data_IF_976348940788
#
_entry.id   IF_976348940788
#
_cell.length_a   1.000
_cell.length_b   1.000
_cell.length_c   1.000
_cell.angle_alpha   90.00
_cell.angle_beta   90.00
_cell.angle_gamma   90.00
#
_symmetry.space_group_name_H-M   'P 1'
#
loop_
_entity.id
_entity.type
_entity.pdbx_description
1 polymer ?
#
# COMPACT_ATOMS: atom_id res chain seq x y z
N UNK A 1 -40.91 -23.88 -45.33
CA UNK A 1 -40.01 -23.90 -45.99
C UNK A 1 -39.75 -25.18 -44.64
N UNK A 2 -37.97 -25.82 -45.12
CA UNK A 2 -37.99 -27.39 -44.98
C UNK A 2 -37.91 -27.59 -43.77
N UNK A 3 -37.64 -28.34 -43.09
CA UNK A 3 -36.67 -29.53 -42.30
C UNK A 3 -35.54 -29.97 -43.02
N UNK A 4 -34.61 -30.16 -41.68
CA UNK A 4 -33.69 -30.97 -42.49
C UNK A 4 -32.62 -31.95 -40.98
N UNK A 5 -32.83 -32.90 -40.33
CA UNK A 5 -32.34 -34.26 -39.43
C UNK A 5 -31.51 -34.64 -39.82
N UNK A 6 -30.93 -35.06 -38.31
CA UNK A 6 -29.22 -35.88 -38.31
C UNK A 6 -28.02 -35.27 -37.75
N UNK A 7 -27.35 -36.05 -36.63
CA UNK A 7 -27.24 -36.91 -36.06
C UNK A 7 -26.55 -37.24 -35.12
N UNK A 8 -25.95 -37.95 -33.96
CA UNK A 8 -24.76 -38.01 -33.29
C UNK A 8 -24.00 -39.29 -33.87
N UNK A 9 -22.86 -39.78 -33.75
CA UNK A 9 -22.37 -40.09 -32.38
C UNK A 9 -21.30 -40.02 -31.94
N UNK A 10 -20.85 -40.39 -30.88
CA UNK A 10 -19.55 -40.99 -30.05
C UNK A 10 -18.19 -41.97 -30.81
N UNK A 11 -17.10 -41.06 -30.18
CA UNK A 11 -16.01 -41.77 -30.38
C UNK A 11 -14.95 -41.29 -29.49
N UNK A 12 -14.63 -41.54 -28.74
CA UNK A 12 -13.05 -41.56 -27.63
C UNK A 12 -12.13 -42.37 -28.75
N UNK A 13 -10.71 -41.74 -28.43
CA UNK A 13 -9.47 -42.58 -28.90
C UNK A 13 -8.01 -41.73 -27.89
N UNK A 14 -7.41 -42.15 -27.21
CA UNK A 14 -6.38 -41.73 -27.22
C UNK A 14 -5.43 -42.37 -28.41
N UNK A 15 -4.27 -41.71 -28.70
CA UNK A 15 -2.92 -42.47 -28.91
C UNK A 15 -1.78 -41.85 -28.71
N UNK A 16 -0.93 -42.10 -28.30
CA UNK A 16 0.84 -41.91 -27.93
C UNK A 16 1.44 -41.85 -29.36
N UNK A 17 2.37 -40.69 -29.65
CA UNK A 17 3.23 -40.86 -30.76
C UNK A 17 4.76 -41.11 -29.80
N UNK A 18 5.18 -42.34 -30.33
CA UNK A 18 6.83 -42.37 -29.59
C UNK A 18 7.37 -42.70 -31.11
N UNK A 19 8.90 -42.81 -30.88
CA UNK A 19 9.77 -42.88 -31.73
C UNK A 19 10.34 -41.72 -32.34
N UNK A 20 12.35 -41.83 -33.11
CA UNK A 20 13.07 -41.96 -32.49
C UNK A 20 14.00 -41.09 -33.02
N UNK A 21 15.55 -40.65 -32.39
CA UNK A 21 16.14 -41.90 -31.86
C UNK A 21 17.54 -41.57 -33.25
N UNK A 22 18.88 -40.93 -33.01
CA UNK A 22 19.99 -41.00 -34.03
C UNK A 22 21.11 -41.15 -32.71
N UNK A 23 22.49 -41.76 -32.54
CA UNK A 23 22.80 -42.12 -31.18
C UNK A 23 24.34 -41.32 -31.50
N UNK A 24 24.96 -40.75 -30.33
CA UNK A 24 26.72 -41.20 -29.97
C UNK A 24 27.00 -40.26 -28.66
N UNK A 25 27.10 -41.36 -27.71
CA UNK A 25 28.70 -41.41 -26.97
C UNK A 25 28.52 -41.94 -25.87
N UNK A 26 28.57 -42.82 -25.79
CA UNK A 26 30.04 -43.62 -24.82
C UNK A 26 29.24 -43.68 -23.47
N UNK A 27 28.31 -44.68 -22.95
CA UNK A 27 28.82 -45.27 -21.75
C UNK A 27 29.51 -45.16 -21.19
N UNK A 28 30.08 -44.87 -19.73
CA UNK A 28 30.40 -44.58 -18.54
C UNK A 28 29.75 -45.08 -17.53
N UNK A 29 29.75 -46.53 -16.98
CA UNK A 29 29.20 -47.12 -15.99
C UNK A 29 29.61 -46.44 -14.29
N UNK A 30 29.04 -45.24 -14.20
CA UNK A 30 29.04 -45.08 -12.86
C UNK A 30 28.09 -45.72 -12.37
N UNK A 31 27.59 -47.10 -11.10
CA UNK A 31 26.37 -47.76 -10.41
C UNK A 31 26.33 -46.32 -9.40
N UNK A 32 24.82 -45.49 -10.20
CA UNK A 32 24.23 -44.62 -9.30
C UNK A 32 23.83 -44.64 -8.04
N UNK A 33 24.23 -44.54 -7.12
CA UNK A 33 23.43 -44.90 -5.51
C UNK A 33 22.30 -44.22 -5.49
N UNK A 34 21.10 -44.88 -5.26
CA UNK A 34 19.46 -44.44 -5.32
C UNK A 34 19.99 -42.85 -4.59
N UNK A 35 19.15 -42.07 -5.01
CA UNK A 35 18.98 -40.50 -4.61
C UNK A 35 18.35 -40.93 -3.36
N UNK A 36 19.05 -40.26 -2.32
CA UNK A 36 18.52 -40.40 -1.16
C UNK A 36 17.41 -39.38 -1.32
N UNK A 37 16.24 -39.46 -0.82
CA UNK A 37 15.22 -38.30 -1.01
C UNK A 37 15.57 -37.31 0.26
N UNK A 38 15.08 -36.02 -0.21
CA UNK A 38 15.18 -35.04 1.17
C UNK A 38 14.55 -35.78 2.08
N UNK A 39 14.81 -35.52 3.51
CA UNK A 39 13.76 -35.15 4.36
C UNK A 39 12.86 -34.64 4.48
N UNK A 40 11.49 -35.08 4.31
CA UNK A 40 10.44 -34.41 4.38
C UNK A 40 10.53 -33.92 5.99
N UNK A 41 10.53 -32.78 6.02
CA UNK A 41 9.96 -32.00 7.25
C UNK A 41 8.52 -32.14 7.89
N UNK A 42 8.20 -33.47 7.65
CA UNK A 42 7.12 -34.11 8.12
C UNK A 42 6.99 -34.13 9.68
N UNK A 43 7.67 -33.37 10.48
CA UNK A 43 7.67 -33.30 11.81
C UNK A 43 6.39 -33.18 12.51
N UNK A 44 5.42 -33.55 12.88
CA UNK A 44 3.76 -33.01 12.96
C UNK A 44 4.62 -32.37 14.42
N UNK A 45 4.88 -31.09 14.11
CA UNK A 45 4.51 -30.48 15.38
C UNK A 45 3.75 -30.57 16.19
N UNK A 46 3.72 -31.44 17.32
CA UNK A 46 2.50 -31.51 18.39
C UNK A 46 1.79 -30.44 18.40
N UNK A 47 0.89 -30.36 18.00
CA UNK A 47 -0.34 -29.41 18.35
C UNK A 47 -0.56 -28.99 19.80
N UNK A 48 -0.39 -27.65 20.14
CA UNK A 48 -0.52 -27.53 21.80
C UNK A 48 -1.92 -27.83 21.62
N UNK A 49 -2.11 -28.45 22.81
CA UNK A 49 -3.29 -29.30 23.45
C UNK A 49 -4.10 -28.18 24.24
N UNK A 50 -3.69 -26.75 23.91
CA UNK A 50 -4.41 -25.41 24.13
C UNK A 50 -6.32 -25.51 23.68
N UNK A 51 -6.72 -26.55 23.49
CA UNK A 51 -8.35 -26.66 22.79
C UNK A 51 -8.93 -25.81 22.00
N UNK A 52 -7.73 -25.16 20.62
CA UNK A 52 -7.79 -24.82 19.74
C UNK A 52 -8.06 -25.79 18.65
N UNK A 53 -8.90 -25.83 17.96
CA UNK A 53 -9.03 -27.14 17.31
C UNK A 53 -9.70 -26.47 15.54
N UNK A 54 -9.29 -27.42 14.66
CA UNK A 54 -9.92 -26.51 13.28
C UNK A 54 -11.21 -26.93 13.49
N UNK A 55 -11.83 -27.54 13.94
CA UNK A 55 -13.20 -27.71 13.86
C UNK A 55 -14.11 -26.30 14.81
N UNK A 56 -13.19 -26.00 16.08
CA UNK A 56 -13.93 -24.55 16.39
C UNK A 56 -13.71 -23.31 15.43
N UNK A 57 -12.42 -23.10 15.10
CA UNK A 57 -11.81 -22.12 14.21
C UNK A 57 -13.14 -22.07 13.20
N UNK A 58 -13.37 -22.61 12.43
CA UNK A 58 -14.47 -22.81 11.18
C UNK A 58 -16.25 -22.86 12.11
N UNK A 59 -16.36 -23.32 13.01
CA UNK A 59 -17.44 -22.77 13.87
C UNK A 59 -17.49 -21.45 13.51
N UNK A 60 -16.79 -20.67 13.87
CA UNK A 60 -16.63 -18.95 14.34
C UNK A 60 -16.45 -18.24 12.75
N UNK A 61 -15.84 -18.68 11.85
CA UNK A 61 -15.65 -18.33 10.72
C UNK A 61 -17.01 -18.75 9.88
N UNK A 62 -17.39 -19.79 9.81
CA UNK A 62 -18.82 -20.08 9.22
C UNK A 62 -19.58 -19.29 9.68
N UNK A 63 -19.92 -18.56 11.23
CA UNK A 63 -21.00 -17.75 11.73
C UNK A 63 -20.68 -16.57 11.31
N UNK A 64 -19.11 -15.90 11.45
CA UNK A 64 -19.33 -14.66 11.27
C UNK A 64 -18.96 -14.25 9.30
N UNK A 65 -19.12 -15.11 8.67
CA UNK A 65 -19.34 -15.10 7.55
C UNK A 65 -20.62 -15.37 7.17
N UNK A 66 -21.47 -15.84 7.59
CA UNK A 66 -22.22 -16.33 6.75
C UNK A 66 -23.26 -15.10 6.36
N UNK A 67 -24.41 -15.51 5.45
CA UNK A 67 -25.20 -14.12 5.02
C UNK A 67 -25.87 -13.64 5.81
N UNK A 68 -26.48 -14.27 7.15
CA UNK A 68 -26.97 -13.48 7.94
C UNK A 68 -26.40 -12.60 8.30
N UNK A 69 -25.15 -12.66 8.92
CA UNK A 69 -24.18 -11.32 9.12
C UNK A 69 -24.31 -10.38 8.53
N UNK A 70 -24.39 -10.46 7.05
CA UNK A 70 -23.98 -9.34 5.91
C UNK A 70 -22.99 -8.55 5.85
N UNK A 71 -21.62 -9.28 6.47
CA UNK A 71 -20.64 -8.53 7.10
C UNK A 71 -20.25 -7.66 8.31
N UNK A 72 -19.45 -7.00 8.48
CA UNK A 72 -18.58 -6.48 10.02
C UNK A 72 -18.13 -5.58 9.84
N UNK A 73 -18.18 -4.70 8.45
CA UNK A 73 -17.99 -3.41 8.26
C UNK A 73 -19.08 -2.38 9.26
N UNK A 74 -17.97 -1.48 10.15
CA UNK A 74 -18.50 -0.02 10.60
C UNK A 74 -19.36 0.31 10.11
N UNK A 75 -20.37 1.13 10.97
CA UNK A 75 -22.24 1.93 10.48
C UNK A 75 -23.18 1.24 9.54
N UNK A 76 -22.70 -0.48 9.47
CA UNK A 76 -23.88 -1.89 9.19
C UNK A 76 -24.70 -2.46 10.27
N UNK A 77 -25.82 -2.77 9.72
CA UNK A 77 -25.93 -3.79 10.16
C UNK A 77 -25.25 -4.91 10.74
N UNK A 78 -24.28 -5.85 10.06
CA UNK A 78 -23.52 -7.07 10.13
C UNK A 78 -22.46 -6.46 11.33
N UNK A 79 -21.79 -4.94 11.66
CA UNK A 79 -20.76 -4.85 12.20
C UNK A 79 -22.44 -5.25 14.19
N UNK A 80 -23.54 -4.50 14.20
CA UNK A 80 -24.40 -4.78 15.29
C UNK A 80 -24.28 -6.33 15.75
N UNK A 81 -24.17 -7.36 14.85
CA UNK A 81 -24.31 -9.01 15.06
C UNK A 81 -23.24 -9.40 15.31
N UNK A 82 -21.65 -9.12 14.37
CA UNK A 82 -20.64 -9.49 14.74
C UNK A 82 -19.86 -9.06 16.07
N UNK A 83 -20.64 -7.60 16.81
CA UNK A 83 -19.94 -7.48 17.82
C UNK A 83 -20.67 -7.79 19.09
N UNK A 84 -21.85 -7.90 18.50
CA UNK A 84 -23.20 -8.84 19.81
C UNK A 84 -22.47 -10.17 19.91
N UNK A 85 -22.08 -10.83 18.41
CA UNK A 85 -21.52 -12.05 18.52
C UNK A 85 -20.35 -12.24 19.66
N UNK A 86 -19.44 -11.61 19.15
CA UNK A 86 -17.77 -11.66 20.86
C UNK A 86 -18.29 -11.31 21.12
N UNK A 87 -19.23 -10.27 22.21
CA UNK A 87 -19.37 -10.01 23.25
C UNK A 87 -20.69 -11.23 24.33
N UNK A 88 -20.95 -12.21 23.37
CA UNK A 88 -21.50 -13.56 23.60
C UNK A 88 -20.27 -14.79 23.80
N UNK A 89 -19.87 -14.46 22.97
CA UNK A 89 -18.23 -16.01 23.43
C UNK A 89 -17.54 -15.18 24.38
N UNK A 90 -16.77 -14.18 24.97
CA UNK A 90 -16.10 -13.33 25.38
C UNK A 90 -16.92 -13.84 27.14
N UNK A 91 -18.25 -13.87 27.06
CA UNK A 91 -19.69 -14.05 28.38
C UNK A 91 -19.08 -15.34 28.35
N UNK A 92 -19.35 -16.15 27.63
CA UNK A 92 -18.77 -17.87 27.88
C UNK A 92 -18.04 -18.00 28.00
N UNK A 93 -17.08 -18.20 27.54
CA UNK A 93 -15.81 -17.78 28.29
C UNK A 93 -15.39 -17.33 29.71
N UNK A 94 -15.89 -16.73 30.22
CA UNK A 94 -15.84 -16.29 31.31
C UNK A 94 -14.78 -15.13 31.80
N UNK A 95 -14.67 -14.72 30.40
CA UNK A 95 -14.04 -13.46 30.29
C UNK A 95 -14.62 -12.37 31.13
N UNK A 96 -14.10 -11.43 31.96
CA UNK A 96 -14.72 -10.22 32.78
C UNK A 96 -14.87 -9.01 31.49
N UNK A 97 -15.74 -8.75 32.04
CA UNK A 97 -16.05 -7.18 30.90
C UNK A 97 -15.14 -5.77 30.84
N UNK A 98 -14.73 -5.48 29.94
CA UNK A 98 -14.07 -3.79 30.05
C UNK A 98 -14.32 -2.74 31.55
N UNK A 99 -13.35 -1.57 31.40
CA UNK A 99 -13.97 -0.65 31.72
C UNK A 99 -15.46 -0.29 31.87
N UNK A 100 -15.86 0.04 32.78
CA UNK A 100 -17.81 0.32 32.92
C UNK A 100 -18.58 -0.83 32.88
N UNK A 101 -17.95 -1.91 32.67
CA UNK A 101 -18.79 -3.07 32.94
C UNK A 101 -18.99 -3.89 31.67
N UNK A 102 -18.71 -3.13 30.63
CA UNK A 102 -18.77 -3.31 29.16
C UNK A 102 -18.08 -4.42 28.65
N UNK A 103 -18.70 -4.97 27.39
CA UNK A 103 -17.83 -5.55 26.45
C UNK A 103 -17.26 -4.91 25.22
N UNK A 104 -17.79 -3.46 25.41
CA UNK A 104 -17.78 -2.96 23.95
C UNK A 104 -17.04 -1.76 24.62
N UNK A 105 -15.77 -1.34 23.62
CA UNK A 105 -15.52 0.13 23.90
C UNK A 105 -15.59 1.15 22.81
N UNK A 106 -16.19 1.85 22.77
CA UNK A 106 -16.69 2.66 21.61
C UNK A 106 -15.45 3.62 21.14
N UNK A 107 -15.32 3.82 19.59
CA UNK A 107 -14.37 4.33 18.86
C UNK A 107 -15.36 5.11 17.79
N UNK A 108 -15.42 6.48 18.26
CA UNK A 108 -15.91 7.01 17.30
C UNK A 108 -15.60 7.21 16.04
N UNK A 109 -15.83 7.05 14.60
CA UNK A 109 -15.50 7.09 13.48
C UNK A 109 -16.57 7.97 12.70
N UNK A 110 -15.53 8.45 11.47
CA UNK A 110 -16.80 9.48 10.63
C UNK A 110 -16.43 8.65 8.97
N UNK A 111 -17.10 8.65 8.46
CA UNK A 111 -17.30 7.86 6.95
C UNK A 111 -16.72 9.90 6.30
N UNK A 112 -15.88 9.30 5.46
CA UNK A 112 -15.56 10.29 4.44
C UNK A 112 -15.69 9.79 2.88
N UNK A 113 -16.97 10.39 2.57
CA UNK A 113 -17.06 9.69 0.56
C UNK A 113 -16.72 11.10 -0.24
N UNK A 114 -15.43 11.05 -0.53
CA UNK A 114 -15.24 12.51 -1.49
C UNK A 114 -15.45 12.06 -2.62
N UNK A 115 -15.58 13.03 -3.10
CA UNK A 115 -15.73 13.10 -5.02
C UNK A 115 -14.62 13.98 -5.97
N UNK A 116 -13.59 13.94 -5.81
CA UNK A 116 -12.36 14.21 -6.44
C UNK A 116 -12.99 14.89 -7.67
N UNK A 117 -12.17 15.96 -8.25
CA UNK A 117 -12.66 15.91 -9.71
C UNK A 117 -11.79 15.31 -10.92
N UNK A 118 -12.25 14.94 -11.82
CA UNK A 118 -12.06 14.51 -12.92
C UNK A 118 -10.52 15.09 -12.91
N UNK A 119 -10.11 16.09 -12.72
CA UNK A 119 -8.99 17.08 -13.30
C UNK A 119 -8.05 17.77 -12.22
N UNK A 120 -6.87 18.32 -11.94
CA UNK A 120 -6.32 18.65 -10.72
C UNK A 120 -4.97 19.15 -12.02
N UNK A 121 -5.11 20.95 -11.87
CA UNK A 121 -3.69 21.63 -12.38
C UNK A 121 -2.62 22.07 -11.71
N UNK A 122 -1.71 21.64 -11.97
CA UNK A 122 -0.28 22.37 -11.60
C UNK A 122 0.27 23.14 -12.48
N UNK A 123 0.32 24.62 -12.17
CA UNK A 123 0.97 25.50 -13.37
C UNK A 123 2.39 26.18 -12.53
N UNK A 124 3.12 26.50 -13.52
CA UNK A 124 4.49 27.19 -12.77
C UNK A 124 5.21 27.54 -13.98
N UNK A 125 5.59 28.86 -14.14
CA UNK A 125 6.27 29.03 -15.42
C UNK A 125 6.32 29.22 -16.60
N UNK A 126 4.88 29.81 -16.87
CA UNK A 126 4.02 29.57 -17.96
C UNK A 126 3.85 28.73 -18.99
N UNK A 127 3.78 27.25 -18.14
CA UNK A 127 3.51 25.93 -18.41
C UNK A 127 2.24 25.58 -17.31
N UNK A 128 1.31 24.65 -17.83
CA UNK A 128 0.31 24.11 -17.23
C UNK A 128 0.27 22.45 -17.20
N UNK A 129 0.17 21.78 -16.45
CA UNK A 129 0.24 20.56 -16.24
C UNK A 129 -0.86 20.05 -15.71
N UNK A 130 -1.90 19.41 -16.78
CA UNK A 130 -3.30 18.52 -16.45
C UNK A 130 -2.99 17.16 -15.71
N UNK A 131 -3.44 16.95 -14.58
CA UNK A 131 -3.33 15.55 -13.71
C UNK A 131 -4.55 15.10 -13.85
N UNK A 132 -5.02 13.72 -14.47
CA UNK A 132 -6.64 12.95 -14.22
C UNK A 132 -6.64 12.17 -13.10
N UNK A 133 -7.80 12.29 -12.83
CA UNK A 133 -8.26 11.78 -11.78
C UNK A 133 -8.01 10.04 -11.74
N UNK A 134 -7.63 9.33 -10.69
CA UNK A 134 -7.13 7.84 -10.66
C UNK A 134 -6.42 7.23 -11.81
N UNK A 135 -5.91 8.09 -13.24
CA UNK A 135 -4.80 7.84 -13.67
C UNK A 135 -3.41 8.37 -13.62
N UNK A 136 -3.20 9.72 -12.80
CA UNK A 136 -2.21 10.90 -12.83
C UNK A 136 -2.19 10.89 -10.98
N UNK A 137 -3.34 11.27 -10.60
CA UNK A 137 -3.56 11.18 -9.23
C UNK A 137 -4.54 10.16 -8.48
N UNK A 138 -4.17 10.30 -7.02
CA UNK A 138 -5.20 9.99 -6.01
C UNK A 138 -5.63 11.06 -4.91
N UNK A 139 -6.68 12.05 -4.73
CA UNK A 139 -6.16 13.08 -3.83
C UNK A 139 -7.61 12.66 -2.98
N UNK A 140 -7.64 12.83 -1.40
CA UNK A 140 -8.09 12.82 -0.56
C UNK A 140 -7.76 14.03 0.53
N UNK A 141 -8.62 13.83 1.53
CA UNK A 141 -9.58 14.67 2.83
C UNK A 141 -9.58 13.79 3.90
N UNK A 142 -8.97 14.12 5.56
CA UNK A 142 -9.31 13.52 6.35
C UNK A 142 -10.39 14.89 7.12
N UNK A 143 -10.42 15.82 6.25
CA UNK A 143 -11.24 17.13 7.00
C UNK A 143 -12.65 16.52 7.10
N UNK A 144 -13.56 17.03 7.82
CA UNK A 144 -14.61 16.51 8.14
C UNK A 144 -15.61 18.26 7.40
N UNK A 145 -15.13 18.62 6.01
CA UNK A 145 -15.88 19.95 5.62
C UNK A 145 -16.49 19.28 4.07
N UNK A 146 -18.01 20.03 3.90
CA UNK A 146 -18.19 19.72 2.68
C UNK A 146 -17.84 19.90 1.44
N UNK A 147 -16.87 20.83 1.45
CA UNK A 147 -15.90 20.94 0.37
C UNK A 147 -14.49 21.42 0.95
N UNK A 148 -12.88 20.56 0.19
CA UNK A 148 -11.83 21.06 0.56
C UNK A 148 -11.45 21.90 -0.96
N UNK A 149 -10.92 22.60 -0.88
CA UNK A 149 -9.82 23.43 -2.03
C UNK A 149 -8.78 23.79 -2.01
N UNK A 150 -7.81 23.59 -2.60
CA UNK A 150 -6.57 23.90 -2.73
C UNK A 150 -6.24 25.07 -3.73
N UNK A 151 -5.78 26.24 -4.16
CA UNK A 151 -5.89 26.96 -4.74
C UNK A 151 -4.43 27.57 -4.95
N UNK A 152 -3.82 27.93 -6.04
CA UNK A 152 -2.17 28.41 -6.10
C UNK A 152 -1.33 28.07 -4.87
N UNK A 153 -2.02 26.90 -4.20
CA UNK A 153 -0.54 26.49 -3.36
C UNK A 153 0.28 26.20 -3.75
N UNK A 154 1.90 26.74 -3.86
CA UNK A 154 3.07 26.12 -4.44
C UNK A 154 3.40 25.06 -3.41
N UNK A 155 4.72 24.86 -4.53
CA UNK A 155 5.01 23.12 -4.35
C UNK A 155 5.87 23.19 -3.61
N UNK A 156 6.72 22.29 -2.98
CA UNK A 156 8.16 22.02 -2.22
C UNK A 156 8.11 20.75 -1.96
N UNK A 157 9.39 20.26 -2.98
CA UNK A 157 9.72 18.63 -2.79
C UNK A 157 10.72 19.00 -1.71
N UNK A 158 10.60 17.95 -0.58
CA UNK A 158 10.92 17.39 0.79
C UNK A 158 11.30 16.18 0.64
N UNK A 159 12.32 15.64 -0.50
CA UNK A 159 12.99 14.45 -0.21
C UNK A 159 11.90 13.47 0.00
N UNK A 160 12.17 12.88 1.19
CA UNK A 160 10.87 11.61 1.74
C UNK A 160 10.05 11.91 2.21
N UNK A 161 10.06 13.29 3.27
CA UNK A 161 9.56 13.71 3.81
C UNK A 161 9.35 13.12 5.27
N UNK A 162 10.92 13.22 5.77
CA UNK A 162 11.40 12.16 6.97
C UNK A 162 11.93 13.29 8.07
N UNK A 163 11.66 13.45 9.18
CA UNK A 163 12.23 13.78 10.43
C UNK A 163 12.60 12.89 11.43
N UNK A 164 13.77 12.19 11.30
CA UNK A 164 14.38 11.25 12.38
C UNK A 164 15.67 11.71 12.86
N UNK A 165 15.63 12.60 14.07
CA UNK A 165 16.95 13.11 14.91
C UNK A 165 17.94 11.86 14.95
N UNK A 166 16.99 10.97 15.55
CA UNK A 166 18.22 9.75 15.96
C UNK A 166 18.75 8.94 14.34
N UNK A 167 18.50 9.24 13.20
CA UNK A 167 19.40 8.63 12.08
C UNK A 167 19.98 10.29 11.98
N UNK A 168 20.07 11.16 12.39
CA UNK A 168 20.13 12.19 11.80
C UNK A 168 19.91 13.26 10.91
N UNK A 169 18.88 12.57 10.10
CA UNK A 169 17.78 13.01 9.47
C UNK A 169 17.01 14.00 9.47
N UNK A 170 16.78 14.72 8.23
CA UNK A 170 15.55 16.01 8.48
C UNK A 170 15.21 16.65 7.15
N UNK A 171 14.51 15.88 6.29
CA UNK A 171 14.34 16.78 4.77
C UNK A 171 13.50 17.90 4.68
N UNK A 172 13.00 18.69 5.89
CA UNK A 172 12.12 19.43 6.80
C UNK A 172 13.15 20.68 6.38
N UNK A 173 14.29 20.59 6.96
CA UNK A 173 15.61 21.51 7.67
C UNK A 173 15.99 22.21 6.29
N UNK A 174 15.79 23.64 6.99
CA UNK A 174 15.77 24.54 5.73
C UNK A 174 14.76 25.11 4.65
N UNK A 175 13.48 24.17 4.75
CA UNK A 175 12.58 24.29 4.05
C UNK A 175 11.09 25.35 4.78
N UNK A 176 10.36 26.24 4.06
CA UNK A 176 9.67 26.63 4.21
C UNK A 176 8.46 25.60 3.57
N UNK A 177 7.68 25.05 3.94
CA UNK A 177 6.31 24.27 3.99
C UNK A 177 5.17 25.15 4.10
N UNK A 178 5.22 26.25 5.09
CA UNK A 178 3.74 26.57 5.75
C UNK A 178 2.70 27.20 4.80
N UNK A 179 1.22 26.73 4.95
CA UNK A 179 0.77 26.55 3.89
C UNK A 179 0.90 26.53 2.28
N UNK A 180 2.05 25.58 2.03
CA UNK A 180 2.09 24.97 0.50
C UNK A 180 2.04 23.38 0.78
N UNK A 181 2.05 23.10 -0.25
CA UNK A 181 1.71 21.29 -0.95
C UNK A 181 3.32 20.72 -0.98
N UNK A 182 3.71 19.96 -0.12
CA UNK A 182 4.76 18.86 -0.05
C UNK A 182 4.68 17.86 -0.80
N UNK A 183 5.69 17.74 -1.58
CA UNK A 183 5.75 16.59 -2.58
C UNK A 183 6.78 15.51 -2.10
N UNK A 184 7.03 14.79 -2.10
CA UNK A 184 7.78 13.76 -0.94
C UNK A 184 8.08 12.42 -2.24
N UNK A 185 8.86 11.49 -1.66
CA UNK A 185 9.26 10.33 -2.73
C UNK A 185 8.31 9.32 -1.71
N UNK A 186 7.85 8.05 -1.88
CA UNK A 186 7.35 6.60 -1.44
C UNK A 186 8.72 6.17 -0.40
N UNK A 187 7.90 5.36 0.49
CA UNK A 187 9.14 4.96 1.44
C UNK A 187 9.94 5.62 2.39
N UNK A 188 10.95 5.47 3.17
CA UNK A 188 11.94 5.85 4.05
C UNK A 188 13.68 5.31 2.64
N UNK A 189 14.59 6.30 2.80
CA UNK A 189 15.98 6.38 2.43
C UNK A 189 16.63 4.96 2.01
N UNK A 190 16.59 4.13 3.50
CA UNK A 190 17.03 3.25 3.01
C UNK A 190 16.64 1.61 2.31
N UNK A 191 15.30 1.99 2.47
CA UNK A 191 14.33 0.73 1.62
C UNK A 191 14.34 1.21 0.09
N UNK A 192 14.56 2.65 0.13
CA UNK A 192 14.06 2.83 -1.49
C UNK A 192 15.46 3.37 -2.19
N UNK A 193 16.26 3.27 -1.35
CA UNK A 193 17.48 3.23 -2.31
C UNK A 193 18.03 2.18 -2.23
N UNK A 194 18.01 0.78 -1.07
CA UNK A 194 18.34 -0.20 -1.25
C UNK A 194 19.93 0.02 -0.61
N UNK A 195 20.03 0.77 -0.33
CA UNK A 195 21.06 1.10 0.76
C UNK A 195 21.19 0.84 2.11
N UNK A 196 22.52 -0.04 2.68
CA UNK A 196 22.10 -1.15 4.10
C UNK A 196 22.88 0.21 5.14
N UNK A 197 22.96 1.32 4.60
CA UNK A 197 24.05 2.55 5.86
C UNK A 197 22.88 2.97 6.05
N UNK A 198 21.81 3.23 5.59
CA UNK A 198 20.93 4.60 5.75
C UNK A 198 19.53 3.86 6.32
N UNK A 199 19.12 3.98 7.41
CA UNK A 199 18.33 3.99 8.47
C UNK A 199 18.29 2.09 8.65
N UNK A 200 17.05 1.46 8.74
CA UNK A 200 17.05 -0.34 8.74
C UNK A 200 17.77 -1.06 7.22
N UNK A 201 17.90 -0.14 6.45
CA UNK A 201 18.37 -0.81 5.69
C UNK A 201 17.51 -1.12 4.57
N UNK A 202 16.96 -2.18 4.11
CA UNK A 202 15.81 -3.00 2.98
C UNK A 202 14.44 -3.01 3.95
N UNK A 203 14.65 -2.78 5.22
CA UNK A 203 13.44 -2.85 5.89
C UNK A 203 12.71 -1.60 6.15
N UNK A 204 11.49 -1.74 5.26
CA UNK A 204 10.48 -0.33 5.84
C UNK A 204 10.87 -0.02 7.55
N UNK A 205 11.02 1.56 7.37
CA UNK A 205 10.82 1.88 9.24
C UNK A 205 9.23 2.82 8.95
N UNK A 206 9.18 3.36 10.30
CA UNK A 206 7.96 4.03 10.38
C UNK A 206 7.86 5.28 9.61
N UNK A 207 8.88 5.65 8.98
CA UNK A 207 8.72 7.09 8.10
C UNK A 207 8.46 6.44 6.68
N UNK A 208 8.84 5.16 6.55
CA UNK A 208 7.94 4.89 5.31
C UNK A 208 6.80 4.62 5.13
N UNK A 209 6.30 4.91 6.39
CA UNK A 209 4.30 5.14 5.72
C UNK A 209 3.88 6.25 5.38
N UNK A 210 2.50 6.21 4.67
CA UNK A 210 2.36 7.42 4.15
C UNK A 210 1.59 8.35 5.23
N UNK A 211 1.13 7.25 6.51
CA UNK A 211 -0.06 7.91 7.06
C UNK A 211 1.40 9.19 8.45
N UNK A 212 2.33 8.88 8.24
CA UNK A 212 3.59 9.37 9.18
C UNK A 212 3.80 10.68 8.17
N UNK A 213 3.86 10.16 6.75
CA UNK A 213 4.12 11.94 5.98
C UNK A 213 2.96 12.44 5.76
N UNK A 214 1.63 12.89 6.32
CA UNK A 214 0.59 13.15 5.93
C UNK A 214 0.47 14.18 7.14
N UNK A 215 0.97 13.21 8.44
CA UNK A 215 0.59 13.74 10.07
C UNK A 215 2.06 14.89 10.04
N UNK A 216 3.57 14.55 9.48
CA UNK A 216 4.84 15.53 9.93
C UNK A 216 4.74 16.53 8.55
N UNK A 217 3.95 16.62 7.65
CA UNK A 217 3.75 17.37 6.81
C UNK A 217 2.59 18.45 7.56
N UNK A 218 1.81 18.01 8.26
CA UNK A 218 0.26 19.01 9.06
C UNK A 218 1.09 19.42 10.22
N UNK A 219 2.51 18.66 10.80
CA UNK A 219 3.41 19.03 12.28
C UNK A 219 4.05 20.32 11.64
N UNK A 220 4.23 20.63 10.15
CA UNK A 220 5.63 21.26 9.79
C UNK A 220 4.86 22.79 9.16
N UNK A 221 3.31 22.54 9.37
CA UNK A 221 2.17 23.61 8.73
C UNK A 221 1.78 23.94 7.47
N UNK A 222 1.92 22.50 6.57
CA UNK A 222 1.94 22.28 5.11
C UNK A 222 0.45 22.33 5.10
N UNK A 223 0.16 22.99 3.16
CA UNK A 223 -1.35 22.95 3.56
C UNK A 223 -1.92 21.46 2.69
N UNK A 224 -1.14 20.75 1.97
CA UNK A 224 -0.90 19.40 1.23
C UNK A 224 -0.13 18.89 1.53
N UNK A 225 0.13 17.65 1.21
CA UNK A 225 1.01 16.60 0.98
C UNK A 225 0.52 15.32 -0.29
N UNK A 226 1.70 15.48 -1.14
CA UNK A 226 1.42 14.85 -2.11
C UNK A 226 2.70 13.68 -2.55
N UNK A 227 2.52 12.18 -2.25
CA UNK A 227 3.46 11.09 -2.20
C UNK A 227 3.73 10.61 -3.81
N UNK A 228 4.62 10.92 -4.23
CA UNK A 228 5.17 10.32 -5.47
C UNK A 228 5.50 8.65 -5.78
N UNK A 229 4.19 8.09 -6.25
CA UNK A 229 4.38 6.65 -6.40
C UNK A 229 5.33 5.91 -7.58
N UNK A 230 6.62 5.68 -6.78
CA UNK A 230 7.12 4.41 -7.75
C UNK A 230 7.08 2.95 -7.35
N UNK A 231 7.31 2.26 -8.41
CA UNK A 231 6.60 0.71 -8.59
C UNK A 231 7.75 -0.13 -7.60
N UNK A 232 9.22 0.52 -7.94
CA UNK A 232 10.33 -0.13 -7.40
C UNK A 232 10.34 -0.06 -6.08
N UNK A 233 10.24 1.02 -5.33
CA UNK A 233 10.48 1.38 -4.15
C UNK A 233 8.99 1.00 -3.21
N UNK A 234 7.61 1.11 -3.89
CA UNK A 234 6.76 1.14 -3.41
C UNK A 234 6.56 -0.84 -3.18
N UNK A 235 6.75 -1.37 -4.36
CA UNK A 235 6.77 -3.01 -4.23
C UNK A 235 5.34 -3.21 -4.26
N UNK A 236 4.35 -2.79 -5.24
CA UNK A 236 3.23 -2.80 -5.73
C UNK A 236 2.45 -1.51 -6.81
N UNK A 237 1.83 -1.88 -8.02
CA UNK A 237 1.72 -1.05 -8.99
C UNK A 237 0.66 -0.48 -8.33
N UNK A 238 0.91 0.70 -9.24
CA UNK A 238 -0.36 1.78 -9.16
C UNK A 238 -1.56 1.95 -9.15
N UNK A 239 -2.14 0.20 -9.32
CA UNK A 239 -3.76 0.07 -9.15
C UNK A 239 -3.86 -0.42 -7.41
N UNK A 240 -2.95 -0.78 -6.68
CA UNK A 240 -3.12 -0.46 -5.69
C UNK A 240 -3.24 0.56 -4.49
N UNK A 241 -2.82 1.94 -4.85
CA UNK A 241 -2.96 2.98 -4.95
C UNK A 241 -4.56 3.38 -5.25
N UNK A 242 -4.78 3.27 -6.48
CA UNK A 242 -6.60 3.34 -6.82
C UNK A 242 -7.32 2.58 -6.27
N UNK A 243 -7.41 1.47 -5.71
CA UNK A 243 -8.07 0.80 -5.02
C UNK A 243 -8.36 0.79 -3.46
N UNK A 244 -7.14 1.54 -2.82
CA UNK A 244 -6.87 1.72 -1.62
C UNK A 244 -7.36 3.17 -1.40
N UNK A 245 -7.47 4.01 -2.20
CA UNK A 245 -7.92 5.83 -2.14
C UNK A 245 -8.97 6.01 -3.01
N UNK A 246 -9.45 4.68 -3.19
CA UNK A 246 -10.93 5.37 -4.17
C UNK A 246 -12.17 4.69 -2.76
N UNK A 247 -13.49 5.81 -2.97
CA UNK A 247 -14.60 5.57 -2.38
C UNK A 247 -14.85 6.00 -0.84
N UNK A 248 -15.79 5.97 -0.20
CA UNK A 248 -15.85 6.18 1.01
C UNK A 248 -14.48 5.65 2.58
N UNK A 249 -14.09 6.06 3.01
CA UNK A 249 -13.14 5.99 3.99
C UNK A 249 -13.68 6.51 5.13
N UNK A 250 -13.13 5.17 6.37
CA UNK A 250 -13.90 5.29 7.66
C UNK A 250 -12.56 6.22 8.55
N UNK A 251 -12.11 6.89 9.06
CA UNK A 251 -11.35 7.84 9.99
C UNK A 251 -12.14 8.04 11.40
N UNK A 252 -11.20 7.51 12.74
CA UNK A 252 -11.25 8.11 14.02
C UNK A 252 -11.58 9.57 13.87
N UNK A 253 -12.72 9.97 14.31
CA UNK A 253 -12.67 11.32 14.26
C UNK A 253 -11.75 12.60 15.24
N UNK A 254 -12.21 13.42 14.83
CA UNK A 254 -11.14 14.39 16.24
C UNK A 254 -11.78 15.49 16.32
N UNK A 255 -11.90 15.96 17.71
CA UNK A 255 -12.26 17.21 18.16
C UNK A 255 -12.10 18.04 17.31
N UNK A 256 -11.36 18.88 16.30
CA UNK A 256 -10.64 19.60 15.62
C UNK A 256 -12.06 18.99 14.04
N UNK A 257 -12.19 18.25 14.14
CA UNK A 257 -12.75 17.59 12.59
C UNK A 257 -11.96 17.94 11.68
N UNK A 258 -10.90 17.55 11.68
CA UNK A 258 -9.84 17.25 11.12
C UNK A 258 -8.93 18.87 10.48
N UNK A 259 -9.33 19.38 11.23
CA UNK A 259 -8.54 20.53 10.95
C UNK A 259 -6.96 20.91 10.84
N UNK A 260 -6.47 20.48 12.26
CA UNK A 260 -5.09 19.87 12.33
C UNK A 260 -4.36 19.30 10.89
N UNK A 261 -5.17 18.15 10.91
CA UNK A 261 -4.40 17.35 9.47
C UNK A 261 -4.55 18.55 7.48
N UNK A 262 -3.57 17.81 7.27
CA UNK A 262 -3.21 18.85 5.51
C UNK A 262 -4.80 18.87 5.45
N UNK A 263 -4.95 20.00 4.45
CA UNK A 263 -6.31 19.78 3.24
C UNK A 263 -6.16 18.58 2.75
N UNK A 264 -5.18 18.39 2.32
CA UNK A 264 -5.35 17.54 0.95
C UNK A 264 -4.04 16.25 1.06
N UNK A 265 -4.69 15.30 1.54
CA UNK A 265 -3.44 14.19 1.06
C UNK A 265 -3.68 13.41 -0.20
N UNK A 266 -2.56 13.00 -0.50
CA UNK A 266 -2.82 11.82 -1.81
C UNK A 266 -1.71 11.44 -2.65
N UNK A 267 -1.50 11.00 -3.74
CA UNK A 267 -0.68 10.49 -4.35
C UNK A 267 -1.13 11.13 -5.89
N UNK A 268 0.30 10.63 -6.50
CA UNK A 268 0.50 10.99 -7.76
C UNK A 268 1.52 9.79 -8.64
N UNK A 269 1.30 9.24 -10.01
CA UNK A 269 2.26 8.39 -10.44
C UNK A 269 3.73 9.07 -10.16
N UNK A 270 4.54 8.52 -10.69
CA UNK A 270 5.86 8.78 -10.90
C UNK A 270 6.11 9.19 -12.58
N UNK A 271 5.17 9.08 -13.41
CA UNK A 271 5.56 10.14 -14.61
C UNK A 271 5.22 11.20 -14.61
N UNK A 272 4.07 11.36 -13.95
CA UNK A 272 3.09 13.17 -13.41
C UNK A 272 4.39 14.12 -12.74
N UNK A 273 4.84 12.96 -12.06
CA UNK A 273 6.01 13.83 -10.72
C UNK A 273 7.12 14.24 -11.81
N UNK A 274 7.56 13.22 -12.28
CA UNK A 274 8.64 13.78 -13.49
C UNK A 274 8.14 15.09 -15.25
N UNK A 275 7.18 14.86 -15.31
CA UNK A 275 6.32 15.88 -15.85
C UNK A 275 6.37 17.33 -15.13
N UNK A 276 5.67 17.20 -14.07
CA UNK A 276 6.14 18.28 -12.86
C UNK A 276 7.24 19.12 -12.71
N UNK A 277 8.42 18.35 -12.42
CA UNK A 277 9.48 18.37 -12.37
C UNK A 277 10.18 18.94 -13.25
N UNK A 278 10.01 18.92 -14.18
CA UNK A 278 10.44 19.18 -15.90
C UNK A 278 9.79 20.60 -16.24
N UNK A 279 8.20 21.00 -15.53
CA UNK A 279 7.68 21.66 -15.95
C UNK A 279 7.77 22.84 -14.95
N UNK A 280 8.71 22.94 -13.71
CA UNK A 280 8.72 23.52 -12.37
C UNK A 280 10.16 23.74 -12.53
N UNK A 281 10.98 25.02 -11.59
CA UNK A 281 11.83 25.23 -11.21
C UNK A 281 11.46 24.88 -9.45
N UNK A 282 11.12 23.18 -9.37
CA UNK A 282 11.24 23.03 -7.73
C UNK A 282 12.31 22.87 -7.86
N UNK A 283 13.04 23.24 -6.61
CA UNK A 283 14.55 23.76 -6.24
C UNK A 283 14.95 22.09 -6.14
N UNK A 284 16.23 22.35 -7.17
CA UNK A 284 17.06 20.95 -7.21
C UNK A 284 18.04 20.56 -6.32
N UNK A 285 17.45 19.85 -5.32
CA UNK A 285 18.41 19.69 -4.25
C UNK A 285 20.01 19.41 -4.65
N UNK A 286 20.90 20.27 -4.37
CA UNK A 286 22.41 20.17 -4.71
C UNK A 286 22.86 19.27 -4.96
N UNK A 287 23.11 18.41 -5.93
CA UNK A 287 23.95 17.54 -6.37
C UNK A 287 23.71 16.27 -5.91
N UNK A 288 22.76 15.27 -5.56
CA UNK A 288 23.05 13.86 -5.16
C UNK A 288 21.96 12.71 -5.61
N UNK A 289 20.46 13.42 -5.49
CA UNK A 289 19.60 12.90 -5.15
C UNK A 289 18.41 12.91 -5.85
N UNK A 290 18.72 13.23 -7.35
CA UNK A 290 17.06 13.00 -8.18
C UNK A 290 17.57 11.67 -9.41
N UNK A 291 19.37 11.63 -9.72
CA UNK A 291 19.98 10.28 -10.24
C UNK A 291 20.79 10.03 -9.71
N UNK A 292 21.18 8.95 -9.10
CA UNK A 292 22.29 7.53 -9.41
C UNK A 292 21.63 6.45 -10.03
N UNK A 293 22.68 5.95 -11.45
CA UNK A 293 22.59 5.68 -12.30
C UNK A 293 21.16 5.03 -12.88
N UNK A 294 20.40 4.68 -13.95
CA UNK A 294 20.92 4.57 -15.19
C UNK A 294 22.42 4.58 -15.62
N UNK A 295 22.53 3.17 -15.27
CA UNK A 295 24.00 2.85 -15.96
C UNK A 295 24.92 3.80 -16.53
N UNK A 296 25.79 4.06 -15.89
CA UNK A 296 27.22 5.26 -16.69
C UNK A 296 27.95 5.03 -15.24
N UNK A 297 29.11 4.49 -15.11
CA UNK A 297 30.43 4.33 -14.66
C UNK A 297 30.81 6.69 -14.59
N UNK A 298 31.94 6.27 -14.00
CA UNK A 298 33.44 7.58 -13.41
C UNK A 298 32.48 8.31 -12.46
N UNK A 299 33.39 8.78 -11.56
CA UNK A 299 35.10 8.44 -10.80
C UNK A 299 35.75 9.30 -10.10
N UNK A 300 36.28 9.00 -9.40
CA UNK A 300 36.53 10.02 -8.59
C UNK A 300 37.77 10.79 -8.70
N UNK A 301 37.70 11.85 -8.10
CA UNK A 301 38.95 12.70 -8.34
C UNK A 301 38.77 14.25 -7.18
N UNK A 302 39.71 14.43 -5.90
CA UNK A 302 39.76 15.50 -4.89
C UNK A 302 40.76 16.74 -5.79
N UNK A 303 40.50 18.04 -5.64
CA UNK A 303 41.43 18.88 -5.41
C UNK A 303 42.24 19.48 -6.01
N UNK A 304 42.80 21.06 -6.09
CA UNK A 304 42.91 21.89 -4.47
C UNK A 304 41.29 22.62 -4.57
#
# INVERSE_FOLDING_TARGET
MLFRLFSLPVATALLLASCQGNPNSSETTATGQPAEAAPTDTASVPTPSDGITPALLARHIKVLASDEFEGRRPFTKGEDKATAYLAAEFKKLGLKPGPGGSYFQPVPLVEIAGTPDSTATIAGQGKSLTLKYRADYMFLTEREQPTVEIKNSPLVFAGYGVTAPEYKWDDYAGLDVKGKTVVVLINDPGNAGNDTTLFKGREMTYYGRWGYKYEEAARHGATGLVIIHDTKPAAYPWTVVQSSNGGAKLHPTTPDHGASKVALEGWMTLDAAKKLFAASRVIKPSRATLLAPWSGVVGCSLAP
#
